data_IF_932921618576
#
_entry.id   IF_932921618576
#
_cell.length_a   1.000
_cell.length_b   1.000
_cell.length_c   1.000
_cell.angle_alpha   90.00
_cell.angle_beta   90.00
_cell.angle_gamma   90.00
#
_symmetry.space_group_name_H-M   'P 1'
#
loop_
_entity.id
_entity.type
_entity.pdbx_description
1 polymer ?
#
# COMPACT_ATOMS: atom_id res chain seq x y z
N UNK A 1 -26.91 -45.39 -10.44
CA UNK A 1 -26.64 -44.04 -10.40
C UNK A 1 -26.23 -43.21 -9.07
N UNK A 2 -24.82 -43.65 -9.08
CA UNK A 2 -24.11 -43.76 -7.22
C UNK A 2 -23.54 -42.01 -7.69
N UNK A 3 -24.08 -41.20 -7.42
CA UNK A 3 -22.85 -39.97 -7.42
C UNK A 3 -21.98 -40.54 -5.89
N UNK A 4 -20.86 -39.98 -6.17
CA UNK A 4 -19.59 -40.88 -5.44
C UNK A 4 -19.63 -39.61 -3.88
N UNK A 5 -19.26 -40.72 -2.85
CA UNK A 5 -19.12 -40.00 -2.09
C UNK A 5 -18.07 -38.77 -1.79
N UNK A 6 -17.18 -38.63 -2.83
CA UNK A 6 -15.84 -37.79 -2.82
C UNK A 6 -16.83 -36.43 -3.00
N UNK A 7 -17.68 -36.18 -3.85
CA UNK A 7 -18.41 -34.96 -4.48
C UNK A 7 -19.04 -33.94 -3.15
N UNK A 8 -19.48 -35.29 -2.38
CA UNK A 8 -20.46 -34.67 -1.33
C UNK A 8 -19.33 -34.14 -0.14
N UNK A 9 -18.01 -34.41 0.23
CA UNK A 9 -17.09 -34.46 0.73
C UNK A 9 -16.46 -32.80 0.58
N UNK A 10 -16.48 -32.50 -1.00
CA UNK A 10 -16.10 -31.89 -1.69
C UNK A 10 -17.06 -30.27 -0.80
N UNK A 11 -18.21 -30.71 -1.56
CA UNK A 11 -19.53 -29.57 -1.36
C UNK A 11 -19.43 -29.34 0.17
N UNK A 12 -19.15 -30.55 0.99
CA UNK A 12 -18.81 -30.22 2.44
C UNK A 12 -18.06 -28.92 2.55
N UNK A 13 -16.75 -29.04 2.34
CA UNK A 13 -15.67 -28.16 2.88
C UNK A 13 -15.78 -26.77 2.09
N UNK A 14 -16.36 -26.96 1.33
CA UNK A 14 -16.56 -25.24 0.64
C UNK A 14 -17.61 -24.48 1.21
N UNK A 15 -18.56 -25.08 2.53
CA UNK A 15 -19.31 -24.90 3.44
C UNK A 15 -18.86 -23.98 4.57
N UNK A 16 -17.74 -24.33 5.19
CA UNK A 16 -17.03 -23.95 5.97
C UNK A 16 -15.75 -23.31 5.78
N UNK A 17 -15.62 -22.31 4.88
CA UNK A 17 -14.83 -21.18 5.21
C UNK A 17 -15.21 -20.55 6.07
N UNK A 18 -14.35 -20.85 7.41
CA UNK A 18 -14.29 -20.08 8.43
C UNK A 18 -13.55 -18.46 7.60
N UNK A 19 -14.30 -17.38 8.31
CA UNK A 19 -14.06 -16.45 7.95
C UNK A 19 -12.61 -15.45 8.02
N UNK A 20 -11.73 -15.58 7.27
CA UNK A 20 -10.30 -14.85 7.44
C UNK A 20 -10.58 -13.79 8.39
N UNK A 21 -9.63 -13.83 9.59
CA UNK A 21 -9.65 -12.76 10.66
C UNK A 21 -9.23 -11.65 9.66
N UNK A 22 -10.21 -10.08 9.81
CA UNK A 22 -9.05 -8.75 9.22
C UNK A 22 -8.54 -8.34 10.24
N UNK A 23 -7.31 -8.67 9.20
CA UNK A 23 -5.71 -7.88 10.08
C UNK A 23 -5.79 -6.05 9.71
N UNK A 24 -4.92 -5.90 10.76
CA UNK A 24 -4.83 -4.72 11.36
C UNK A 24 -3.46 -4.17 10.56
N UNK A 25 -3.66 -3.12 9.78
CA UNK A 25 -1.95 -2.37 9.20
C UNK A 25 -1.68 -1.54 9.34
N UNK A 26 -0.84 -0.62 8.90
CA UNK A 26 -0.70 0.85 8.83
C UNK A 26 -0.15 1.04 7.00
N UNK A 27 -0.24 2.30 6.92
CA UNK A 27 -0.16 2.43 5.21
C UNK A 27 0.88 3.01 4.88
N UNK A 28 2.04 4.07 5.71
CA UNK A 28 3.05 4.48 5.35
C UNK A 28 3.88 5.03 6.45
N UNK A 29 4.61 6.02 6.29
CA UNK A 29 5.43 7.11 7.17
C UNK A 29 4.97 7.62 8.73
N UNK A 30 5.66 7.06 9.60
CA UNK A 30 5.70 7.31 11.42
C UNK A 30 6.15 8.65 10.97
N UNK A 31 5.70 9.62 12.09
CA UNK A 31 6.95 10.64 12.45
C UNK A 31 8.10 10.36 12.62
N UNK A 32 9.07 11.72 12.29
CA UNK A 32 10.48 11.21 12.35
C UNK A 32 10.56 11.49 13.70
N UNK A 33 12.07 10.41 14.22
CA UNK A 33 12.34 10.62 15.77
C UNK A 33 13.66 11.58 15.44
N UNK A 34 14.50 12.08 16.16
CA UNK A 34 15.41 12.47 16.61
C UNK A 34 16.70 11.16 16.86
N UNK A 35 16.42 9.79 17.08
CA UNK A 35 16.91 9.27 17.06
C UNK A 35 17.70 8.36 16.12
N UNK A 36 19.02 7.94 16.05
CA UNK A 36 19.73 7.30 15.28
C UNK A 36 18.98 6.17 15.06
N UNK A 37 18.65 6.18 13.33
CA UNK A 37 17.57 5.12 12.88
C UNK A 37 17.48 3.74 12.91
N UNK A 38 18.55 3.06 13.31
CA UNK A 38 18.51 1.82 14.15
C UNK A 38 17.39 1.84 15.01
N UNK A 39 17.72 2.54 15.82
CA UNK A 39 17.33 2.69 17.25
C UNK A 39 15.55 3.11 17.22
N UNK A 40 15.23 4.05 15.78
CA UNK A 40 13.78 4.30 15.63
C UNK A 40 13.44 3.73 15.16
N UNK A 41 14.15 2.58 14.13
CA UNK A 41 13.15 1.88 13.64
C UNK A 41 12.59 0.61 14.75
N UNK A 42 13.83 0.59 15.93
CA UNK A 42 13.66 -0.43 16.87
C UNK A 42 11.85 -0.23 17.15
N UNK A 43 12.18 1.29 18.26
CA UNK A 43 10.88 1.64 18.40
C UNK A 43 10.27 1.75 17.58
N UNK A 44 9.52 2.13 16.52
CA UNK A 44 8.39 2.25 15.69
C UNK A 44 8.09 0.44 15.31
N UNK A 45 9.04 -0.81 15.55
CA UNK A 45 8.07 -1.95 15.39
C UNK A 45 7.74 -2.30 16.76
N UNK A 46 8.43 -1.77 17.76
CA UNK A 46 7.49 -2.06 19.32
C UNK A 46 6.48 -1.58 19.03
N UNK A 47 6.57 -0.24 19.09
CA UNK A 47 4.97 0.48 18.66
C UNK A 47 4.20 -0.34 18.27
N UNK A 48 4.37 -0.66 16.88
CA UNK A 48 3.52 -1.39 16.09
C UNK A 48 2.97 -2.88 17.09
N UNK A 49 3.86 -3.18 17.60
CA UNK A 49 3.33 -4.91 18.34
C UNK A 49 2.95 -4.56 19.57
N UNK A 50 2.91 -3.22 20.17
CA UNK A 50 2.66 -2.62 21.18
C UNK A 50 1.16 -2.41 21.10
N UNK A 51 0.36 -1.95 20.05
CA UNK A 51 -0.59 -1.82 19.51
C UNK A 51 -1.13 -2.74 18.45
N UNK A 52 -0.95 -3.84 18.50
CA UNK A 52 -1.34 -5.41 18.06
C UNK A 52 -1.21 -4.83 16.38
N UNK A 53 -1.07 -4.64 16.17
CA UNK A 53 -0.60 -4.64 14.40
C UNK A 53 -0.10 -5.71 13.74
N UNK A 54 -0.81 -6.36 12.71
CA UNK A 54 -1.21 -7.75 12.25
C UNK A 54 0.00 -7.48 11.35
N UNK A 55 0.29 -6.79 10.50
CA UNK A 55 0.94 -6.47 9.45
C UNK A 55 1.75 -5.26 9.43
N UNK A 56 3.08 -5.15 10.28
CA UNK A 56 3.91 -3.96 10.78
C UNK A 56 4.76 -3.30 9.29
N UNK A 57 5.08 -2.19 9.40
CA UNK A 57 6.42 -1.63 8.28
C UNK A 57 7.17 -1.21 9.17
N UNK A 58 7.89 -0.63 7.84
CA UNK A 58 9.38 0.06 8.81
C UNK A 58 8.92 1.45 9.08
N UNK A 59 7.96 2.17 8.96
CA UNK A 59 7.80 3.68 8.89
C UNK A 59 8.08 4.81 8.04
N UNK A 60 8.92 4.16 6.97
CA UNK A 60 9.04 5.29 6.29
C UNK A 60 10.24 6.01 7.13
N UNK A 61 11.35 5.88 7.66
CA UNK A 61 12.32 6.64 8.85
C UNK A 61 13.00 7.11 7.94
N UNK A 62 13.57 6.56 7.19
CA UNK A 62 14.53 7.08 6.19
C UNK A 62 14.77 8.75 5.21
N UNK A 63 13.83 8.87 4.14
CA UNK A 63 13.45 9.82 4.02
C UNK A 63 11.66 9.80 3.32
N UNK A 64 11.42 10.90 2.54
CA UNK A 64 10.15 10.57 2.45
C UNK A 64 9.90 9.40 1.36
N UNK A 65 8.75 9.29 0.99
CA UNK A 65 8.56 8.05 -0.15
C UNK A 65 9.20 8.48 -1.77
N UNK A 66 9.09 9.42 -1.85
CA UNK A 66 10.02 9.45 -3.16
C UNK A 66 11.03 9.50 -3.44
N UNK A 67 11.99 10.03 -1.69
CA UNK A 67 13.52 9.69 -2.16
C UNK A 67 14.23 8.41 -1.80
N UNK A 68 13.18 7.52 -1.47
CA UNK A 68 13.72 6.49 -1.26
C UNK A 68 14.30 5.77 -2.22
N UNK A 69 13.96 5.87 -3.57
CA UNK A 69 14.10 6.19 -5.25
C UNK A 69 15.38 6.25 -5.77
N UNK A 70 16.44 7.66 -4.66
CA UNK A 70 17.40 8.09 -4.94
C UNK A 70 18.62 6.77 -5.89
N UNK A 71 18.44 5.35 -5.23
CA UNK A 71 19.50 4.57 -5.68
C UNK A 71 19.18 3.90 -6.86
N UNK A 72 17.54 4.72 -7.79
CA UNK A 72 17.81 3.81 -9.23
C UNK A 72 18.73 4.93 -9.77
N UNK A 73 19.15 4.13 -11.41
CA UNK A 73 19.99 4.61 -12.14
C UNK A 73 19.54 5.26 -12.84
N UNK A 74 19.63 6.79 -13.06
CA UNK A 74 18.90 7.75 -13.82
C UNK A 74 18.40 8.74 -12.67
N UNK A 75 18.05 8.45 -11.77
CA UNK A 75 17.79 9.34 -10.65
C UNK A 75 18.41 10.10 -10.07
N UNK A 76 18.53 11.52 -9.49
CA UNK A 76 18.99 11.79 -7.96
C UNK A 76 18.10 12.97 -6.92
N UNK A 77 18.97 12.50 -5.79
CA UNK A 77 18.13 13.25 -4.90
C UNK A 77 17.91 14.80 -4.61
N UNK A 78 16.86 15.66 -4.37
CA UNK A 78 17.02 16.77 -4.34
C UNK A 78 16.07 17.33 -2.94
N UNK A 79 16.30 18.36 -2.54
CA UNK A 79 15.78 18.60 -1.24
C UNK A 79 13.72 18.33 -1.09
N UNK A 80 13.31 18.46 -2.22
CA UNK A 80 11.86 18.10 -2.30
C UNK A 80 11.51 16.99 -2.96
N UNK A 81 11.96 15.86 -3.56
CA UNK A 81 12.33 14.67 -4.64
C UNK A 81 13.20 14.08 -5.37
N UNK A 82 12.97 13.90 -6.44
CA UNK A 82 13.88 13.48 -7.05
C UNK A 82 14.00 14.04 -8.71
N UNK A 83 15.23 14.52 -9.19
CA UNK A 83 15.20 14.96 -10.68
C UNK A 83 15.73 13.86 -11.57
N UNK A 84 15.19 13.67 -12.76
CA UNK A 84 15.81 12.75 -14.13
C UNK A 84 17.08 13.21 -14.15
N UNK A 85 18.24 12.95 -14.24
CA UNK A 85 19.81 12.39 -14.69
C UNK A 85 20.36 11.76 -15.48
N UNK A 86 19.29 10.97 -15.97
CA UNK A 86 19.59 9.67 -17.29
C UNK A 86 18.44 8.85 -17.43
N UNK A 87 18.33 7.69 -18.25
CA UNK A 87 17.43 7.14 -18.50
C UNK A 87 17.43 6.57 -17.29
N UNK A 88 16.37 6.10 -17.03
CA UNK A 88 15.69 5.22 -15.71
C UNK A 88 16.23 3.69 -16.14
N UNK A 89 16.85 2.88 -15.27
CA UNK A 89 17.03 1.75 -15.41
C UNK A 89 17.08 1.14 -14.39
N UNK A 90 16.58 -0.64 -14.34
CA UNK A 90 16.50 -1.32 -13.07
C UNK A 90 17.43 -1.51 -12.51
N UNK A 91 17.86 -1.74 -11.46
CA UNK A 91 19.12 -2.01 -10.74
C UNK A 91 19.23 -3.48 -10.75
N UNK A 92 20.40 -3.65 -10.83
CA UNK A 92 20.99 -5.24 -11.02
C UNK A 92 21.18 -5.75 -9.62
N UNK A 93 21.06 -7.15 -9.67
CA UNK A 93 20.96 -8.33 -9.05
C UNK A 93 21.48 -7.69 -7.58
N UNK A 94 22.56 -7.09 -7.39
CA UNK A 94 23.55 -7.30 -6.47
C UNK A 94 23.00 -5.90 -5.72
N UNK A 95 22.68 -4.80 -6.40
CA UNK A 95 22.18 -3.48 -6.07
C UNK A 95 20.49 -3.91 -5.55
N UNK A 96 19.84 -4.48 -6.05
CA UNK A 96 18.61 -4.94 -5.36
C UNK A 96 18.95 -5.31 -3.56
N UNK A 97 19.59 -6.27 -3.44
CA UNK A 97 19.75 -6.68 -2.00
C UNK A 97 20.01 -4.90 -1.33
N UNK A 98 21.02 -3.80 -2.07
CA UNK A 98 21.17 -3.00 -1.26
C UNK A 98 20.35 -2.00 -1.24
N UNK A 99 18.93 -2.54 -2.13
CA UNK A 99 17.77 -0.94 -1.72
C UNK A 99 17.25 -0.67 -0.66
N UNK A 100 17.43 0.79 -0.26
CA UNK A 100 16.76 0.91 0.81
C UNK A 100 15.32 0.00 1.83
N UNK A 101 14.55 -0.20 0.91
CA UNK A 101 13.14 -0.62 1.53
C UNK A 101 13.36 -2.36 1.86
N UNK A 102 13.98 -2.81 0.68
CA UNK A 102 15.02 -4.53 1.02
C UNK A 102 15.31 -4.56 2.23
N UNK A 103 16.53 -3.68 2.85
CA UNK A 103 17.50 -3.56 3.55
C UNK A 103 16.54 -3.12 4.89
N UNK A 104 15.49 -2.24 5.16
CA UNK A 104 14.76 -1.60 6.33
C UNK A 104 13.96 -2.99 6.35
N UNK A 105 13.47 -3.70 5.75
CA UNK A 105 12.18 -5.38 6.04
C UNK A 105 13.36 -6.13 6.32
N UNK A 106 14.54 -6.16 5.88
CA UNK A 106 15.53 -7.33 6.74
C UNK A 106 15.61 -6.97 8.17
N UNK A 107 16.03 -5.54 8.20
CA UNK A 107 16.00 -4.91 9.51
C UNK A 107 14.75 -5.24 10.72
N UNK A 108 13.44 -4.98 9.93
CA UNK A 108 12.27 -5.08 10.88
C UNK A 108 12.27 -6.75 11.17
N UNK A 109 12.77 -7.64 10.24
CA UNK A 109 12.81 -9.25 10.43
C UNK A 109 13.42 -9.71 11.67
N UNK A 110 14.86 -8.37 11.74
CA UNK A 110 15.48 -9.07 12.49
C UNK A 110 15.29 -9.16 14.02
N UNK A 111 14.53 -7.27 14.15
CA UNK A 111 14.01 -6.90 15.14
C UNK A 111 12.81 -8.03 15.92
N UNK A 112 12.03 -8.03 15.09
CA UNK A 112 10.62 -9.51 15.02
C UNK A 112 11.42 -10.75 15.72
N UNK A 113 12.52 -11.58 15.36
CA UNK A 113 13.25 -12.46 15.57
C UNK A 113 13.79 -12.08 17.29
N UNK A 114 14.95 -10.73 17.44
CA UNK A 114 14.93 -10.31 18.63
C UNK A 114 14.24 -10.41 19.98
N UNK A 115 12.74 -9.97 19.58
CA UNK A 115 11.54 -10.11 20.33
C UNK A 115 10.67 -11.13 20.37
N UNK A 116 11.03 -12.49 19.49
CA UNK A 116 10.46 -13.89 19.82
C UNK A 116 9.36 -13.55 19.02
N UNK A 117 8.90 -12.69 17.74
CA UNK A 117 7.51 -12.35 17.02
C UNK A 117 7.84 -12.67 16.06
N UNK A 118 8.49 -13.93 15.18
CA UNK A 118 8.63 -14.10 13.44
C UNK A 118 7.13 -14.15 13.20
N UNK A 119 6.36 -14.39 14.05
CA UNK A 119 4.68 -14.93 13.61
C UNK A 119 4.21 -13.29 13.50
N UNK A 120 4.64 -12.29 13.26
CA UNK A 120 3.80 -11.19 13.00
C UNK A 120 4.89 -10.58 11.31
N UNK A 121 3.57 -10.63 10.60
CA UNK A 121 4.00 -10.27 8.92
C UNK A 121 4.58 -8.58 8.61
N UNK A 122 5.29 -8.48 7.91
CA UNK A 122 5.54 -7.44 7.48
C UNK A 122 5.87 -6.70 6.09
N UNK A 123 5.30 -5.71 6.03
CA UNK A 123 5.08 -5.14 4.45
C UNK A 123 6.27 -4.33 4.40
N UNK A 124 6.35 -3.98 2.79
CA UNK A 124 7.33 -2.92 1.74
C UNK A 124 6.16 -2.06 1.35
N UNK A 125 6.23 -0.87 1.47
CA UNK A 125 5.32 0.10 1.05
C UNK A 125 6.53 0.70 -0.21
N UNK A 126 5.76 0.89 -2.00
CA UNK A 126 6.04 0.98 -2.60
C UNK A 126 5.65 2.08 -3.15
N UNK A 127 6.46 3.29 -3.55
CA UNK A 127 5.62 4.45 -4.63
C UNK A 127 5.46 3.62 -5.87
N UNK A 128 4.31 4.06 -6.65
CA UNK A 128 4.23 3.54 -8.23
C UNK A 128 4.70 4.20 -8.91
N UNK A 129 4.14 3.26 -9.92
CA UNK A 129 5.07 4.30 -11.31
C UNK A 129 4.95 5.84 -11.68
N UNK A 130 3.19 5.88 -11.58
CA UNK A 130 2.47 7.14 -11.75
C UNK A 130 2.85 8.11 -10.83
N UNK A 131 3.13 7.90 -9.62
CA UNK A 131 3.59 9.18 -8.71
C UNK A 131 5.08 9.48 -9.12
N UNK A 132 5.66 8.57 -8.97
CA UNK A 132 7.05 8.54 -9.28
C UNK A 132 7.37 9.25 -10.77
N UNK A 133 7.13 9.16 -11.63
CA UNK A 133 6.97 9.39 -12.77
C UNK A 133 6.69 11.25 -12.59
N UNK A 134 6.01 11.26 -12.14
CA UNK A 134 5.03 12.39 -11.97
C UNK A 134 5.64 13.76 -10.83
N UNK A 135 5.93 13.10 -9.91
CA UNK A 135 6.87 13.80 -9.25
C UNK A 135 8.11 14.03 -9.50
N UNK A 136 9.19 12.99 -10.41
CA UNK A 136 10.19 13.16 -11.17
C UNK A 136 9.82 14.65 -11.80
N UNK A 137 8.98 14.14 -12.88
CA UNK A 137 8.94 15.30 -14.30
C UNK A 137 8.79 16.87 -13.46
N UNK A 138 7.87 16.74 -12.22
CA UNK A 138 7.83 17.91 -11.84
C UNK A 138 9.12 18.34 -11.34
N UNK A 139 9.44 18.07 -11.30
CA UNK A 139 11.23 18.57 -9.95
C UNK A 139 11.84 19.04 -10.73
N UNK A 140 12.40 18.60 -11.82
CA UNK A 140 13.31 19.62 -13.06
C UNK A 140 12.76 19.24 -14.33
N UNK A 141 12.13 19.69 -15.32
CA UNK A 141 11.28 19.42 -16.57
C UNK A 141 12.28 19.41 -17.90
N UNK A 142 13.49 20.53 -16.94
CA UNK A 142 15.36 20.64 -18.04
C UNK A 142 15.71 19.38 -17.82
N UNK A 143 15.75 18.75 -16.84
CA UNK A 143 16.55 17.51 -16.86
C UNK A 143 15.79 16.81 -17.49
N UNK A 144 14.84 16.81 -17.20
CA UNK A 144 13.83 15.67 -17.74
C UNK A 144 14.01 15.50 -19.34
N UNK A 145 13.53 16.41 -19.51
CA UNK A 145 13.90 17.08 -21.21
C UNK A 145 15.06 16.41 -21.78
N UNK A 146 16.43 16.76 -21.77
CA UNK A 146 17.82 16.21 -21.45
C UNK A 146 17.88 14.80 -21.76
N UNK A 147 17.07 13.90 -21.22
CA UNK A 147 16.86 12.40 -21.22
C UNK A 147 15.40 11.99 -21.92
N UNK A 148 14.70 12.30 -21.80
CA UNK A 148 13.04 11.63 -21.96
C UNK A 148 12.63 12.97 -23.44
N UNK A 149 11.70 12.38 -24.75
CA UNK A 149 11.09 13.36 -25.10
C UNK A 149 9.68 13.63 -24.35
N UNK A 150 9.32 14.85 -24.42
CA UNK A 150 8.72 15.17 -23.37
C UNK A 150 7.03 15.62 -24.04
N UNK A 151 7.13 15.25 -25.51
CA UNK A 151 5.80 14.47 -25.94
C UNK A 151 5.62 13.19 -26.01
N UNK A 152 6.39 12.37 -25.89
CA UNK A 152 6.19 10.62 -25.30
C UNK A 152 5.92 10.54 -23.75
N UNK A 153 4.39 10.58 -23.67
CA UNK A 153 3.87 10.73 -22.44
C UNK A 153 3.86 9.15 -21.22
N UNK A 154 4.10 8.07 -21.89
CA UNK A 154 4.22 7.04 -21.48
C UNK A 154 5.71 6.31 -21.30
N UNK A 155 7.04 6.46 -21.80
CA UNK A 155 8.02 5.96 -21.97
C UNK A 155 8.51 6.05 -19.88
N UNK A 156 8.46 7.53 -19.92
CA UNK A 156 9.02 7.67 -18.10
C UNK A 156 8.35 7.20 -17.27
N UNK A 157 6.93 6.82 -17.56
CA UNK A 157 5.82 5.76 -16.35
C UNK A 157 6.33 4.29 -16.48
N UNK A 158 6.64 3.94 -18.08
CA UNK A 158 7.22 2.88 -18.41
C UNK A 158 8.45 2.35 -17.57
N UNK A 159 9.69 3.28 -18.18
CA UNK A 159 10.61 2.59 -17.25
C UNK A 159 10.75 2.67 -16.03
N UNK A 160 9.87 3.88 -15.03
CA UNK A 160 9.62 2.89 -13.86
C UNK A 160 8.68 2.04 -13.14
N UNK A 161 8.18 1.52 -14.06
CA UNK A 161 7.21 0.05 -14.10
C UNK A 161 8.44 -1.24 -14.17
N UNK A 162 9.00 -0.50 -15.16
CA UNK A 162 10.14 -2.15 -15.17
C UNK A 162 11.27 -1.47 -14.16
N UNK A 163 11.35 -0.72 -13.33
CA UNK A 163 12.32 -0.24 -12.39
C UNK A 163 11.45 -1.11 -11.49
N UNK A 164 10.52 -1.13 -10.82
CA UNK A 164 9.88 -1.85 -9.79
C UNK A 164 9.42 -3.19 -9.83
N UNK A 165 9.21 -3.33 -11.19
CA UNK A 165 8.88 -4.85 -11.37
C UNK A 165 10.20 -5.95 -10.37
N UNK A 166 11.00 -5.92 -10.26
CA UNK A 166 12.33 -6.55 -9.60
C UNK A 166 12.22 -6.54 -8.13
N UNK A 167 11.93 -4.94 -7.93
CA UNK A 167 12.09 -4.95 -6.35
C UNK A 167 10.85 -5.46 -5.73
N UNK A 168 9.53 -5.36 -6.61
CA UNK A 168 8.55 -6.16 -5.61
C UNK A 168 8.63 -7.69 -5.80
N UNK A 169 9.54 -8.21 -6.97
CA UNK A 169 9.68 -9.97 -7.30
C UNK A 169 10.64 -9.94 -6.03
N UNK A 170 11.41 -9.35 -5.57
CA UNK A 170 12.09 -9.62 -4.97
C UNK A 170 11.78 -9.26 -3.66
N UNK A 171 11.11 -8.52 -3.11
CA UNK A 171 10.42 -8.56 -1.60
C UNK A 171 9.04 -9.23 -1.15
N UNK A 172 8.77 -10.02 -2.26
CA UNK A 172 8.02 -11.24 -2.40
C UNK A 172 9.09 -12.68 -2.03
N UNK A 173 9.94 -12.50 -2.81
CA UNK A 173 10.68 -13.61 -2.64
C UNK A 173 11.20 -13.70 -1.41
N UNK A 174 11.74 -12.81 -0.63
CA UNK A 174 12.04 -12.57 0.54
C UNK A 174 10.74 -13.11 2.01
N UNK A 175 10.07 -13.30 1.20
CA UNK A 175 8.64 -12.89 2.41
C UNK A 175 7.56 -11.83 2.40
N UNK A 176 7.84 -10.47 2.18
CA UNK A 176 7.30 -9.47 2.31
C UNK A 176 6.21 -9.09 1.94
N UNK A 177 4.83 -8.73 2.56
CA UNK A 177 3.52 -8.25 1.98
C UNK A 177 4.22 -6.86 1.14
N UNK A 178 3.34 -6.46 -0.02
CA UNK A 178 3.91 -5.36 -0.49
C UNK A 178 2.61 -4.39 -0.93
N UNK A 179 3.09 -3.05 -0.61
CA UNK A 179 1.86 -2.27 -1.23
C UNK A 179 2.20 -1.24 -1.90
N UNK A 180 1.49 -1.32 -2.66
CA UNK A 180 1.70 -0.09 -4.12
C UNK A 180 1.12 1.38 -3.77
N UNK A 181 2.07 2.36 -3.77
CA UNK A 181 1.64 3.39 -3.30
C UNK A 181 1.28 4.45 -4.17
N UNK A 182 0.12 5.05 -5.25
CA UNK A 182 -0.39 5.91 -5.72
C UNK A 182 -1.40 7.33 -5.20
N UNK A 183 -0.69 7.76 -4.54
CA UNK A 183 -1.14 9.18 -4.39
C UNK A 183 -1.66 10.08 -5.21
N UNK A 184 -0.98 10.24 -5.93
CA UNK A 184 -1.30 11.31 -7.29
C UNK A 184 -2.31 11.02 -8.21
N UNK A 185 -2.81 9.22 -8.59
CA UNK A 185 -4.09 9.09 -9.34
C UNK A 185 -5.34 9.71 -8.60
N UNK A 186 -5.36 10.29 -7.34
CA UNK A 186 -6.97 11.03 -6.88
C UNK A 186 -6.55 12.27 -7.08
N UNK A 187 -5.63 13.25 -7.59
CA UNK A 187 -5.30 14.07 -7.54
C UNK A 187 -5.79 14.98 -8.91
N UNK A 188 -6.18 14.13 -9.76
CA UNK A 188 -6.51 14.64 -11.59
C UNK A 188 -5.25 15.47 -11.75
N UNK A 189 -3.94 15.01 -11.02
CA UNK A 189 -2.42 15.40 -12.28
C UNK A 189 -2.38 14.48 -12.91
N UNK A 190 -2.66 13.19 -13.05
CA UNK A 190 -2.31 12.67 -13.84
C UNK A 190 -3.17 12.13 -15.07
N UNK A 191 -3.22 11.98 -15.83
CA UNK A 191 -4.32 11.59 -17.54
C UNK A 191 -4.73 10.12 -16.33
N UNK A 192 -6.19 10.18 -17.01
CA UNK A 192 -7.01 8.69 -16.61
C UNK A 192 -6.52 7.85 -17.60
N UNK A 193 -6.53 8.44 -18.73
CA UNK A 193 -5.99 7.27 -20.28
C UNK A 193 -4.54 6.94 -20.12
N UNK A 194 -3.87 7.89 -19.53
CA UNK A 194 -2.00 7.22 -19.57
C UNK A 194 -1.82 6.27 -18.21
N UNK A 195 -2.84 6.62 -17.15
CA UNK A 195 -2.32 6.03 -16.21
C UNK A 195 -3.04 4.24 -16.00
N UNK A 196 -4.35 3.94 -16.86
CA UNK A 196 -5.09 3.18 -17.54
C UNK A 196 -3.97 2.02 -18.22
N UNK A 197 -3.30 2.64 -19.19
CA UNK A 197 -2.51 1.74 -20.19
C UNK A 197 -0.94 1.26 -19.46
N UNK A 198 -0.59 2.32 -18.51
CA UNK A 198 0.81 1.71 -17.58
C UNK A 198 0.31 1.14 -16.38
N UNK A 199 -0.43 1.31 -15.56
CA UNK A 199 -1.14 0.66 -14.50
C UNK A 199 -1.43 -0.62 -15.22
N UNK A 200 -1.96 -0.97 -15.81
CA UNK A 200 -2.61 -2.34 -16.23
C UNK A 200 -1.43 -3.07 -17.00
N UNK A 201 -0.46 -2.36 -17.71
CA UNK A 201 0.55 -3.19 -17.82
C UNK A 201 1.48 -3.65 -16.96
N UNK A 202 1.63 -2.91 -15.66
CA UNK A 202 2.31 -3.19 -14.86
C UNK A 202 1.84 -4.44 -13.82
N UNK A 203 0.37 -3.83 -13.38
CA UNK A 203 -0.51 -5.09 -13.31
C UNK A 203 -0.07 -6.34 -13.59
N UNK A 204 -0.66 -6.44 -14.57
CA UNK A 204 -0.08 -7.89 -15.04
C UNK A 204 1.03 -8.51 -15.38
N UNK A 205 1.96 -7.42 -15.31
CA UNK A 205 3.70 -8.38 -14.92
C UNK A 205 4.04 -8.64 -13.87
N UNK A 206 3.07 -8.42 -12.59
CA UNK A 206 3.32 -8.49 -11.19
C UNK A 206 3.35 -10.22 -11.17
N UNK A 207 4.26 -10.81 -9.99
CA UNK A 207 4.12 -12.17 -10.07
C UNK A 207 2.43 -13.04 -9.76
N UNK A 208 2.47 -14.22 -11.04
CA UNK A 208 1.15 -14.52 -10.84
C UNK A 208 0.97 -15.63 -10.07
N UNK A 209 2.07 -16.01 -9.18
CA UNK A 209 1.54 -17.26 -7.93
C UNK A 209 0.86 -16.58 -7.09
N UNK A 210 -0.25 -17.58 -7.03
CA UNK A 210 -1.50 -17.27 -5.92
C UNK A 210 -0.87 -16.48 -4.77
N UNK A 211 -0.23 -17.22 -3.94
CA UNK A 211 0.18 -17.06 -2.80
C UNK A 211 1.19 -15.71 -2.62
N UNK A 212 2.19 -15.62 -3.32
CA UNK A 212 2.79 -14.04 -3.89
C UNK A 212 1.69 -13.22 -4.25
N UNK A 213 0.56 -13.25 -5.42
CA UNK A 213 -0.33 -12.74 -5.69
C UNK A 213 -1.33 -11.92 -4.19
N UNK A 214 -1.51 -12.80 -3.44
CA UNK A 214 -2.54 -12.60 -2.44
C UNK A 214 -1.67 -11.12 -1.31
N UNK A 215 -0.44 -11.19 -1.62
CA UNK A 215 0.78 -10.37 -0.43
C UNK A 215 0.85 -9.20 -1.28
N UNK A 216 0.11 -8.92 -2.30
CA UNK A 216 0.07 -7.42 -3.35
C UNK A 216 -1.04 -6.50 -2.83
N UNK A 217 -1.06 -5.41 -1.82
CA UNK A 217 -2.16 -4.63 -2.30
C UNK A 217 -1.79 -3.14 -2.96
N UNK A 218 -2.58 -2.02 -3.43
CA UNK A 218 -2.36 -0.72 -3.91
C UNK A 218 -2.97 0.18 -2.89
N UNK A 219 -2.72 1.23 -2.82
CA UNK A 219 -3.35 2.14 -1.72
C UNK A 219 -3.00 3.54 -2.97
N UNK A 220 -4.27 4.02 -2.30
CA UNK A 220 -5.01 5.17 -3.12
C UNK A 220 -5.20 6.09 -2.04
N UNK A 221 -4.55 7.11 -1.97
CA UNK A 221 -5.08 8.44 -0.61
C UNK A 221 -6.15 9.80 -1.64
N UNK A 222 -7.06 10.05 -0.97
CA UNK A 222 -8.16 10.76 -1.38
C UNK A 222 -9.79 10.22 -2.29
N UNK A 223 -9.79 10.94 -2.72
CA UNK A 223 -11.08 10.90 -3.02
C UNK A 223 -10.78 9.66 -4.84
N UNK A 224 -11.29 8.78 -4.23
CA UNK A 224 -11.10 8.16 -5.69
C UNK A 224 -12.65 8.11 -6.31
N UNK A 225 -13.57 8.95 -5.97
CA UNK A 225 -14.74 9.68 -6.70
C UNK A 225 -14.48 10.86 -7.51
N UNK A 226 -13.52 11.28 -6.99
CA UNK A 226 -13.18 13.02 -8.17
C UNK A 226 -12.51 13.04 -9.13
N UNK A 227 -11.70 11.77 -9.25
CA UNK A 227 -11.51 11.45 -10.89
C UNK A 227 -12.12 10.40 -11.67
N UNK A 228 -12.95 10.71 -13.10
CA UNK A 228 -13.45 9.75 -13.34
C UNK A 228 -12.61 8.95 -13.94
N UNK A 229 -13.76 7.72 -13.56
CA UNK A 229 -13.05 6.15 -14.42
C UNK A 229 -12.07 5.81 -13.32
N UNK A 230 -11.60 6.21 -12.40
CA UNK A 230 -10.45 6.37 -11.82
C UNK A 230 -10.70 4.67 -10.45
N UNK A 231 -11.76 4.46 -10.34
CA UNK A 231 -12.75 3.80 -9.47
C UNK A 231 -12.66 2.23 -10.32
N UNK A 232 -12.97 2.51 -11.66
CA UNK A 232 -13.25 1.28 -12.63
C UNK A 232 -11.83 1.11 -12.99
N UNK A 233 -10.82 1.98 -13.10
CA UNK A 233 -9.16 1.67 -13.03
C UNK A 233 -9.58 0.62 -11.83
N UNK A 234 -8.99 0.98 -11.05
CA UNK A 234 -8.76 0.28 -9.81
C UNK A 234 -9.30 -1.00 -9.46
N UNK A 235 -10.74 -1.62 -9.92
CA UNK A 235 -11.31 -2.67 -9.92
C UNK A 235 -10.59 -3.24 -10.85
N UNK A 236 -10.37 -3.41 -11.72
CA UNK A 236 -9.88 -3.64 -13.28
C UNK A 236 -8.26 -4.30 -13.45
N UNK A 237 -7.78 -3.72 -12.39
CA UNK A 237 -6.02 -3.60 -12.11
C UNK A 237 -5.75 -5.65 -11.46
N UNK A 238 -4.94 -6.22 -11.86
CA UNK A 238 -4.41 -7.60 -11.94
C UNK A 238 -3.88 -6.85 -10.30
N UNK A 239 -4.58 -6.57 -9.34
CA UNK A 239 -4.04 -6.71 -8.11
C UNK A 239 -5.28 -6.64 -6.78
N UNK A 240 -5.07 -7.60 -5.76
CA UNK A 240 -6.36 -8.46 -5.68
C UNK A 240 -6.37 -7.33 -4.50
N UNK A 241 -6.16 -6.89 -3.64
CA UNK A 241 -6.41 -5.54 -2.28
C UNK A 241 -6.72 -4.57 -2.55
N UNK A 242 -7.44 -3.85 -3.05
CA UNK A 242 -7.30 -1.81 -2.93
C UNK A 242 -7.67 -1.47 -1.68
N UNK A 243 -6.65 -0.38 -1.46
CA UNK A 243 -6.76 0.50 -0.33
C UNK A 243 -6.98 1.54 -0.16
N UNK A 244 -8.20 2.23 0.35
CA UNK A 244 -8.67 3.33 0.27
C UNK A 244 -9.03 3.87 2.15
N UNK A 245 -8.87 5.15 1.86
CA UNK A 245 -9.64 6.12 3.21
C UNK A 245 -10.73 6.17 3.16
N UNK A 246 -11.72 6.45 4.12
CA UNK A 246 -13.08 6.76 3.94
C UNK A 246 -13.22 7.60 5.88
N UNK A 247 -12.08 8.51 6.25
CA UNK A 247 -12.44 9.46 7.48
C UNK A 247 -12.59 10.55 6.72
N UNK A 248 -11.84 11.53 6.29
CA UNK A 248 -11.99 12.90 5.83
C UNK A 248 -13.27 13.36 5.22
N UNK A 249 -13.19 14.88 4.79
CA UNK A 249 -14.45 14.69 4.02
C UNK A 249 -14.20 13.86 2.43
N UNK A 250 -13.09 14.58 2.21
CA UNK A 250 -12.91 13.71 0.64
C UNK A 250 -12.75 12.40 0.97
N UNK A 251 -12.27 11.69 1.94
CA UNK A 251 -12.44 9.99 1.63
C UNK A 251 -13.64 9.96 1.55
N UNK A 252 -14.71 10.50 2.61
CA UNK A 252 -16.22 10.05 3.20
C UNK A 252 -16.77 10.04 1.76
N UNK A 253 -16.66 10.77 0.12
CA UNK A 253 -17.34 9.99 -0.95
C UNK A 253 -16.79 8.72 -1.47
N UNK A 254 -15.90 8.32 -0.78
CA UNK A 254 -15.43 7.02 -0.77
C UNK A 254 -16.28 5.74 -0.90
N UNK A 255 -17.35 6.43 0.12
CA UNK A 255 -17.99 5.40 0.94
C UNK A 255 -19.01 5.26 -0.25
N UNK A 256 -19.68 6.33 -1.67
CA UNK A 256 -20.76 6.51 -1.76
C UNK A 256 -20.93 5.50 -3.53
N UNK A 257 -19.62 5.35 -3.78
CA UNK A 257 -18.99 4.33 -5.04
C UNK A 257 -18.43 2.96 -5.03
N UNK A 258 -18.33 2.95 -3.02
CA UNK A 258 -18.06 1.55 -3.09
C UNK A 258 -19.20 0.22 -2.67
N UNK A 259 -19.21 -0.74 -3.52
CA UNK A 259 -20.15 -1.67 -2.99
C UNK A 259 -19.91 -3.15 -3.00
N UNK A 260 -20.61 -4.19 -2.30
CA UNK A 260 -20.11 -5.70 -2.56
C UNK A 260 -19.80 -5.99 -3.92
N UNK A 261 -21.44 -5.73 -4.92
CA UNK A 261 -20.87 -6.16 -6.22
C UNK A 261 -19.85 -5.53 -6.61
N UNK A 262 -18.89 -4.54 -6.70
CA UNK A 262 -17.70 -4.44 -6.87
C UNK A 262 -16.55 -4.96 -6.41
N UNK A 263 -16.86 -5.74 -5.95
CA UNK A 263 -15.58 -6.31 -4.94
C UNK A 263 -15.59 -7.71 -5.49
N UNK A 264 -17.24 -8.34 -5.57
CA UNK A 264 -17.11 -9.59 -5.97
C UNK A 264 -17.07 -10.01 -7.27
N UNK A 265 -17.49 -9.02 -8.14
CA UNK A 265 -17.66 -8.51 -9.34
C UNK A 265 -16.08 -9.21 -9.71
N UNK A 266 -15.16 -8.08 -8.98
CA UNK A 266 -13.81 -7.67 -9.95
C UNK A 266 -12.92 -9.39 -8.90
N UNK A 267 -13.37 -9.74 -8.16
CA UNK A 267 -12.65 -10.25 -6.90
C UNK A 267 -11.80 -9.53 -6.58
N UNK A 268 -11.99 -8.46 -5.66
CA UNK A 268 -11.09 -7.71 -4.74
C UNK A 268 -11.38 -7.97 -3.22
N UNK A 269 -10.35 -7.38 -2.30
CA UNK A 269 -10.30 -7.57 -0.96
C UNK A 269 -9.92 -5.84 -0.50
N UNK A 270 -10.69 -5.45 -0.09
CA UNK A 270 -10.89 -4.12 0.72
C UNK A 270 -9.69 -3.65 1.82
N UNK A 271 -8.67 -3.13 1.63
CA UNK A 271 -7.88 -2.19 2.88
C UNK A 271 -8.98 -1.62 2.82
N UNK A 272 -9.40 -1.18 4.46
CA UNK A 272 -10.34 -0.02 4.71
C UNK A 272 -9.75 1.05 5.68
N UNK A 273 -8.70 2.06 5.37
CA UNK A 273 -8.85 3.47 6.43
C UNK A 273 -10.42 3.90 6.94
N UNK A 274 -10.67 3.44 8.16
CA UNK A 274 -11.54 3.57 9.17
C UNK A 274 -11.65 4.67 10.08
N UNK A 275 -10.35 5.07 10.36
CA UNK A 275 -9.82 5.75 11.29
C UNK A 275 -8.85 7.12 10.89
N UNK A 276 -9.02 8.47 11.13
CA UNK A 276 -7.93 9.50 11.14
C UNK A 276 -6.65 9.26 10.81
N UNK A 277 -6.03 9.32 9.94
CA UNK A 277 -4.40 9.53 10.50
C UNK A 277 -3.82 10.66 11.03
N UNK A 278 -4.91 11.58 11.17
CA UNK A 278 -4.11 13.03 11.30
C UNK A 278 -5.53 13.91 12.85
N UNK A 279 -6.25 13.18 12.98
CA UNK A 279 -7.40 13.19 14.01
C UNK A 279 -7.25 12.38 14.63
N UNK A 280 -7.78 12.69 16.16
CA UNK A 280 -7.83 11.59 17.27
C UNK A 280 -9.91 11.64 17.08
N UNK A 281 -10.67 11.01 16.31
CA UNK A 281 -11.83 11.07 16.22
C UNK A 281 -12.50 10.28 17.71
N UNK A 282 -13.67 10.86 18.08
CA UNK A 282 -14.50 9.79 18.81
C UNK A 282 -15.01 8.36 18.24
N UNK A 283 -15.29 7.60 19.32
CA UNK A 283 -15.27 6.19 19.35
C UNK A 283 -16.61 5.80 18.51
N UNK A 284 -17.39 6.45 19.00
CA UNK A 284 -18.47 6.25 18.20
C UNK A 284 -19.01 6.90 16.72
N UNK A 285 -17.91 7.99 16.15
CA UNK A 285 -17.59 8.02 14.51
C UNK A 285 -16.78 7.10 13.70
N UNK A 286 -15.94 6.63 14.60
CA UNK A 286 -15.21 5.35 13.74
C UNK A 286 -15.59 4.24 13.73
N UNK A 287 -16.54 3.69 14.90
CA UNK A 287 -17.28 2.62 14.97
C UNK A 287 -19.15 3.00 13.81
N UNK A 288 -19.16 3.53 13.77
CA UNK A 288 -20.44 3.93 12.82
C UNK A 288 -19.70 3.73 11.68
N UNK A 289 -18.79 4.72 11.12
CA UNK A 289 -18.01 4.35 9.74
C UNK A 289 -17.43 3.06 9.63
N UNK A 290 -17.30 2.42 10.41
CA UNK A 290 -16.77 1.10 9.71
C UNK A 290 -18.31 0.07 9.93
N UNK A 291 -19.12 0.31 10.71
CA UNK A 291 -20.37 -0.88 10.44
C UNK A 291 -21.02 -0.17 9.04
N UNK A 292 -20.93 1.07 8.17
CA UNK A 292 -21.00 1.60 7.20
C UNK A 292 -20.27 1.01 5.67
N UNK A 293 -19.15 0.83 6.18
CA UNK A 293 -18.29 -0.02 5.30
C UNK A 293 -18.27 -1.35 5.31
N UNK A 294 -18.71 -2.32 6.24
CA UNK A 294 -18.95 -3.60 6.30
C UNK A 294 -20.25 -3.70 5.31
N UNK A 295 -21.19 -2.99 6.11
CA UNK A 295 -22.28 -2.58 4.94
C UNK A 295 -22.20 -2.63 3.74
N UNK A 296 -21.55 -1.76 3.34
CA UNK A 296 -21.78 -1.53 1.85
C UNK A 296 -20.61 -2.46 0.73
N UNK A 297 -19.55 -3.09 1.47
CA UNK A 297 -18.84 -3.80 0.56
C UNK A 297 -19.12 -5.39 1.38
N UNK A 298 -19.57 -5.65 2.45
CA UNK A 298 -19.64 -7.02 2.72
C UNK A 298 -18.20 -7.39 3.91
N UNK A 299 -18.55 -7.74 5.55
CA UNK A 299 -17.22 -8.39 5.94
C UNK A 299 -16.04 -9.17 5.26
N UNK A 300 -16.92 -10.15 4.81
CA UNK A 300 -15.23 -11.27 4.29
C UNK A 300 -15.16 -10.53 3.03
N UNK A 301 -15.24 -9.25 2.84
CA UNK A 301 -14.46 -8.95 1.49
C UNK A 301 -13.36 -7.63 1.91
N UNK A 302 -13.38 -7.44 2.96
CA UNK A 302 -12.39 -6.51 4.09
C UNK A 302 -11.30 -7.22 4.73
N UNK A 303 -10.07 -7.44 4.23
CA UNK A 303 -8.57 -7.83 4.12
C UNK A 303 -8.20 -6.94 5.53
N UNK A 304 -8.13 -5.61 5.26
CA UNK A 304 -7.19 -5.20 6.28
C UNK A 304 -7.95 -4.02 6.75
N UNK A 305 -8.11 -3.05 8.02
CA UNK A 305 -8.16 -2.35 8.61
C UNK A 305 -7.06 -1.66 9.42
N UNK A 306 -6.84 0.06 8.36
CA UNK A 306 -5.63 1.29 8.58
C UNK A 306 -6.53 1.88 8.82
N UNK A 307 -5.57 3.16 9.35
CA UNK A 307 -5.64 4.50 9.05
C UNK A 307 -6.18 5.12 7.66
N UNK A 308 -6.31 5.74 7.43
CA UNK A 308 -6.43 6.52 6.01
C UNK A 308 -5.34 6.74 5.49
N UNK A 309 -4.11 6.85 5.81
CA UNK A 309 -2.87 7.30 5.01
C UNK A 309 -1.73 7.26 6.25
N UNK A 310 -0.68 7.46 5.61
CA UNK A 310 0.76 7.44 6.80
C UNK A 310 0.56 8.83 7.34
N UNK A 311 1.19 8.16 8.66
CA UNK A 311 0.53 9.38 10.32
C UNK A 311 2.58 10.31 10.12
N UNK A 312 3.11 9.96 9.29
CA UNK A 312 4.75 10.89 9.05
C UNK A 312 4.64 12.47 9.57
N UNK A 313 3.04 13.32 9.19
CA UNK A 313 2.90 14.45 9.41
C UNK A 313 2.16 14.66 11.01
N UNK A 314 1.89 13.97 11.43
CA UNK A 314 1.19 13.64 12.95
C UNK A 314 2.04 13.56 13.77
N UNK A 315 1.35 14.56 14.52
CA UNK A 315 2.27 14.34 16.06
C UNK A 315 2.50 13.15 16.75
N UNK A 316 3.68 12.63 17.49
CA UNK A 316 3.58 11.24 17.84
C UNK A 316 2.53 11.06 19.15
N UNK A 317 2.35 11.56 19.59
CA UNK A 317 1.33 11.44 20.83
C UNK A 317 -0.07 11.53 20.43
N UNK A 318 -0.62 12.10 19.01
CA UNK A 318 -2.02 11.31 18.25
C UNK A 318 -1.55 10.00 17.71
N UNK A 319 -0.36 9.84 17.50
CA UNK A 319 -0.57 8.42 16.37
C UNK A 319 -0.56 7.50 17.47
N UNK A 320 -0.09 7.69 18.73
CA UNK A 320 -0.52 6.52 19.76
C UNK A 320 -1.77 6.48 20.23
N UNK A 321 -2.56 7.13 20.30
CA UNK A 321 -4.04 7.29 20.24
C UNK A 321 -4.82 6.97 19.52
N UNK A 322 -4.43 7.34 17.59
CA UNK A 322 -4.98 6.91 17.03
C UNK A 322 -4.59 5.24 16.76
N UNK A 323 -3.93 4.75 17.21
CA UNK A 323 -3.10 3.61 17.20
C UNK A 323 -3.94 2.21 18.25
N UNK A 324 -4.29 2.86 19.41
CA UNK A 324 -4.76 2.39 20.55
C UNK A 324 -6.64 2.48 20.15
N UNK A 325 -6.65 3.28 19.48
CA UNK A 325 -8.21 3.51 19.15
C UNK A 325 -8.65 2.36 18.27
N UNK A 326 -7.49 2.09 17.39
CA UNK A 326 -7.90 1.20 16.26
C UNK A 326 -7.24 -0.41 16.59
N UNK A 327 -6.40 -0.35 17.79
CA UNK A 327 -6.69 -1.55 17.89
C UNK A 327 -7.88 -2.04 19.06
N UNK A 328 -8.54 -1.02 19.85
CA UNK A 328 -9.22 -1.43 20.30
C UNK A 328 -10.92 -1.67 19.58
N UNK A 329 -11.46 -1.20 18.99
CA UNK A 329 -12.13 -1.11 18.11
C UNK A 329 -11.89 -2.37 16.83
N UNK A 330 -10.94 -2.75 16.34
CA UNK A 330 -10.61 -3.71 15.81
C UNK A 330 -10.58 -4.45 16.66
N UNK A 331 -10.00 -5.14 17.91
CA UNK A 331 -10.05 -6.14 18.33
C UNK A 331 -11.41 -6.67 18.45
N UNK A 332 -12.34 -5.57 19.20
CA UNK A 332 -14.11 -5.88 18.86
C UNK A 332 -14.91 -6.28 18.14
N UNK A 333 -14.36 -5.98 16.67
CA UNK A 333 -14.85 -5.92 15.36
C UNK A 333 -14.28 -7.59 14.92
N UNK A 334 -13.25 -8.28 15.35
CA UNK A 334 -12.05 -8.76 14.99
C UNK A 334 -12.68 -10.54 15.45
#
# INVERSE_FOLDING_TARGET
MCRSLGDQFLNIMSCLAVPMPIEKTVIGSFPKSNSPFEKALKEIVELQLHYGIDVIIDGELRCNMIQYFDQIPGTQRQSNGLRIVGKIEPLSVDRLNEFYKIKDYETVRSILKSVGREDVKAKITLTGPMTLGTICASTDINSLAAHYDLDDEYTLFSDFSNVLLPIVERALNIGAYVQIDEPLLSSGQVPIEIATKILKDFASRLPSKSIQKEKISCHVCGSIKSVPKLYDLLLNLDIPTLSFGFSGEIERENLDIISRASFEGHSKKLGAGFISNVNVEEDSVIIKRLKRIEKLVGRENIKYLHPDCGSGLTKPEKVKLILEKMKIIGDAIG
#
